data_IF_336979078961
#
_entry.id   IF_336979078961
#
_cell.length_a   1.000
_cell.length_b   1.000
_cell.length_c   1.000
_cell.angle_alpha   90.00
_cell.angle_beta   90.00
_cell.angle_gamma   90.00
#
_symmetry.space_group_name_H-M   'P 1'
#
loop_
_entity.id
_entity.type
_entity.pdbx_description
1 polymer ?
#
# COMPACT_ATOMS: atom_id res chain seq x y z
N UNK A 1 -2.02 12.01 31.15
CA UNK A 1 -1.30 12.32 30.25
C UNK A 1 -1.95 12.31 28.94
N UNK A 2 -2.31 12.91 27.51
CA UNK A 2 -2.93 12.87 26.62
C UNK A 2 -2.23 11.22 25.80
N UNK A 3 -2.85 10.06 25.37
CA UNK A 3 -2.30 9.42 24.34
C UNK A 3 -1.84 10.02 22.95
N UNK A 4 -1.00 10.74 23.21
CA UNK A 4 -0.97 11.06 21.44
C UNK A 4 -0.36 10.22 20.68
N UNK A 5 -0.12 8.74 21.00
CA UNK A 5 0.61 7.60 20.31
C UNK A 5 -0.82 6.90 19.72
N UNK A 6 -1.99 7.12 19.59
CA UNK A 6 -2.95 6.24 19.64
C UNK A 6 -3.83 6.81 18.56
N UNK A 7 -4.49 6.11 17.31
CA UNK A 7 -5.52 6.31 16.79
C UNK A 7 -6.74 6.65 17.72
N UNK A 8 -8.00 7.81 17.07
CA UNK A 8 -8.92 7.34 17.85
C UNK A 8 -10.15 6.00 17.28
N UNK A 9 -10.56 5.30 18.13
CA UNK A 9 -11.67 4.03 17.93
C UNK A 9 -12.34 4.43 16.85
N UNK A 10 -12.68 5.48 16.12
CA UNK A 10 -13.23 5.75 14.91
C UNK A 10 -12.51 5.28 13.48
N UNK A 11 -11.06 5.31 13.74
CA UNK A 11 -10.40 4.99 12.45
C UNK A 11 -10.41 3.20 12.52
N UNK A 12 -10.98 2.46 13.51
CA UNK A 12 -10.13 0.99 13.68
C UNK A 12 -11.73 0.74 12.42
N UNK A 13 -13.38 1.13 12.35
CA UNK A 13 -13.89 1.13 11.50
C UNK A 13 -13.45 0.80 9.74
N UNK A 14 -12.67 2.08 9.71
CA UNK A 14 -11.92 1.88 8.11
C UNK A 14 -10.64 1.20 7.98
N UNK A 15 -9.96 1.14 9.23
CA UNK A 15 -9.21 0.63 9.20
C UNK A 15 -9.03 -1.23 8.88
N UNK A 16 -10.36 -1.61 9.09
CA UNK A 16 -10.92 -3.13 8.86
C UNK A 16 -10.83 -3.12 7.14
N UNK A 17 -11.88 -1.79 6.56
CA UNK A 17 -12.24 -1.98 5.14
C UNK A 17 -10.81 -2.23 4.73
N UNK A 18 -9.75 -1.22 4.67
CA UNK A 18 -8.75 -0.97 4.40
C UNK A 18 -7.96 -2.16 3.94
N UNK A 19 -8.02 -2.60 5.48
CA UNK A 19 -7.60 -4.27 5.59
C UNK A 19 -7.66 -5.06 4.64
N UNK A 20 -9.10 -5.60 4.94
CA UNK A 20 -9.92 -6.61 4.30
C UNK A 20 -9.79 -6.43 2.78
N UNK A 21 -9.83 -5.28 2.30
CA UNK A 21 -10.09 -4.61 0.95
C UNK A 21 -9.10 -5.00 0.00
N UNK A 22 -8.13 -4.04 0.35
CA UNK A 22 -6.26 -4.45 0.19
C UNK A 22 -5.97 -6.20 0.18
N UNK A 23 -6.34 -6.10 1.30
CA UNK A 23 -5.42 -8.02 1.23
C UNK A 23 -6.26 -8.84 0.45
N UNK A 24 -7.62 -8.63 0.41
CA UNK A 24 -8.12 -9.73 -1.33
C UNK A 24 -7.61 -9.36 -2.38
N UNK A 25 -7.49 -7.55 -3.04
CA UNK A 25 -7.25 -7.23 -3.97
C UNK A 25 -5.93 -7.62 -3.96
N UNK A 26 -5.00 -7.67 -3.06
CA UNK A 26 -3.45 -8.16 -3.43
C UNK A 26 -3.46 -9.56 -3.51
N UNK A 27 -4.52 -10.45 -3.25
CA UNK A 27 -4.63 -11.74 -3.53
C UNK A 27 -5.02 -11.64 -4.86
N UNK A 28 -5.86 -11.05 -5.40
CA UNK A 28 -6.43 -11.21 -6.99
C UNK A 28 -5.83 -10.65 -7.55
N UNK A 29 -4.82 -10.07 -7.18
CA UNK A 29 -3.57 -9.06 -8.50
C UNK A 29 -2.59 -9.85 -8.39
N UNK A 30 -1.95 -10.75 -7.57
CA UNK A 30 -1.05 -11.71 -7.24
C UNK A 30 -1.22 -12.58 -7.94
N UNK A 31 -2.54 -13.41 -7.98
CA UNK A 31 -3.15 -14.59 -8.29
C UNK A 31 -3.17 -14.94 -10.08
N UNK A 32 -4.01 -13.35 -10.46
CA UNK A 32 -4.35 -13.14 -11.75
C UNK A 32 -3.39 -12.37 -12.48
N UNK A 33 -2.23 -12.27 -12.02
CA UNK A 33 -1.62 -11.09 -13.10
C UNK A 33 -2.00 -10.08 -13.13
N UNK A 34 -3.32 -9.46 -12.35
CA UNK A 34 -4.28 -7.85 -12.69
C UNK A 34 -3.38 -6.79 -12.50
N UNK A 35 -3.32 -5.85 -13.43
CA UNK A 35 -2.66 -4.58 -13.20
C UNK A 35 -3.93 -3.67 -13.94
N UNK A 36 -3.98 -2.40 -13.09
CA UNK A 36 -4.87 -1.16 -13.66
C UNK A 36 -4.24 -0.56 -14.29
N UNK A 37 -4.48 -0.39 -16.07
CA UNK A 37 -3.79 0.57 -16.65
C UNK A 37 -3.57 1.80 -16.58
N UNK A 38 -4.83 2.31 -15.73
CA UNK A 38 -4.62 3.91 -15.15
C UNK A 38 -3.35 3.72 -14.34
N UNK A 39 -2.80 3.08 -13.48
CA UNK A 39 -1.68 3.18 -12.45
C UNK A 39 -0.13 3.09 -13.12
N UNK A 40 -0.68 2.49 -14.83
CA UNK A 40 0.72 2.54 -15.41
C UNK A 40 1.23 3.70 -15.43
N UNK A 41 2.58 4.52 -15.16
CA UNK A 41 2.85 5.88 -14.69
C UNK A 41 4.27 5.79 -15.19
N UNK A 42 4.59 6.65 -15.52
CA UNK A 42 6.36 6.94 -15.82
C UNK A 42 6.74 7.68 -13.89
N UNK A 43 7.34 6.51 -13.14
CA UNK A 43 7.82 6.38 -11.86
C UNK A 43 9.33 6.94 -11.55
N UNK A 44 9.86 7.64 -10.89
CA UNK A 44 11.21 7.48 -10.49
C UNK A 44 11.78 6.16 -9.42
N UNK A 45 12.52 5.26 -10.32
CA UNK A 45 13.19 3.92 -9.78
C UNK A 45 14.62 4.09 -9.20
N UNK A 46 14.63 4.18 -7.77
CA UNK A 46 15.84 3.79 -7.27
C UNK A 46 16.89 2.65 -7.54
N UNK A 47 15.93 1.63 -8.12
CA UNK A 47 16.51 0.28 -8.77
C UNK A 47 15.46 -0.07 -9.87
N UNK A 48 16.35 0.52 -11.18
CA UNK A 48 15.21 -0.35 -12.59
C UNK A 48 15.89 -1.07 -13.30
N UNK A 49 15.92 -2.44 -13.38
CA UNK A 49 16.38 -3.58 -14.41
C UNK A 49 15.81 -3.13 -15.74
N UNK A 50 17.00 -1.88 -16.04
CA UNK A 50 16.79 -1.91 -17.76
C UNK A 50 16.98 -2.81 -18.85
N UNK A 51 15.69 -3.86 -19.18
CA UNK A 51 16.23 -5.15 -20.08
C UNK A 51 17.22 -4.79 -21.05
N UNK A 52 17.72 -3.72 -21.10
CA UNK A 52 19.11 -3.64 -22.31
C UNK A 52 19.45 -2.24 -21.91
N UNK A 53 19.57 -1.98 -20.57
CA UNK A 53 20.49 -0.45 -20.78
C UNK A 53 21.08 -0.31 -19.20
N UNK A 54 22.50 0.20 -19.11
CA UNK A 54 23.18 0.23 -17.66
C UNK A 54 22.30 0.28 -16.75
N UNK A 55 22.25 -0.15 -15.44
CA UNK A 55 21.88 -0.17 -14.31
C UNK A 55 22.09 1.41 -13.63
N UNK A 56 20.77 1.93 -13.77
CA UNK A 56 20.82 3.28 -13.43
C UNK A 56 20.27 3.34 -12.02
N UNK A 57 20.95 4.00 -11.12
CA UNK A 57 20.75 3.36 -9.35
C UNK A 57 19.39 4.60 -9.33
N UNK A 58 19.15 5.86 -10.07
CA UNK A 58 18.06 6.41 -9.88
C UNK A 58 17.59 6.66 -11.64
N UNK A 59 16.72 6.31 -12.19
CA UNK A 59 16.26 6.46 -13.45
C UNK A 59 14.35 6.70 -13.46
N UNK A 60 14.67 7.62 -14.43
CA UNK A 60 12.63 7.22 -14.59
C UNK A 60 12.24 6.12 -15.35
N UNK A 61 11.23 5.10 -14.98
CA UNK A 61 10.85 3.64 -15.61
C UNK A 61 9.15 4.26 -15.93
N UNK A 62 9.06 3.07 -17.06
CA UNK A 62 7.38 3.02 -17.19
C UNK A 62 7.37 1.82 -15.79
N UNK A 63 6.21 1.90 -15.45
CA UNK A 63 5.99 1.07 -14.24
C UNK A 63 4.43 1.09 -13.81
N UNK A 64 4.06 0.04 -13.18
CA UNK A 64 2.88 -0.01 -12.91
C UNK A 64 2.11 -0.06 -11.27
N UNK A 65 1.93 0.96 -10.80
CA UNK A 65 2.09 0.95 -9.37
C UNK A 65 0.53 0.16 -8.76
N UNK A 66 0.20 -0.61 -9.18
CA UNK A 66 -0.97 -1.36 -8.73
C UNK A 66 -0.83 -1.65 -7.68
N UNK A 67 0.52 -3.04 -7.54
CA UNK A 67 0.95 -3.54 -6.20
C UNK A 67 1.10 -2.62 -5.35
N UNK A 68 2.31 -1.66 -5.34
CA UNK A 68 2.62 -0.76 -5.00
C UNK A 68 1.17 0.41 -3.88
N UNK A 69 0.23 0.75 -4.82
CA UNK A 69 -0.73 1.23 -3.72
C UNK A 69 -2.05 0.05 -3.19
N UNK A 70 -2.26 -1.15 -3.92
CA UNK A 70 -2.49 -1.67 -2.77
C UNK A 70 -1.79 -2.48 -1.41
N UNK A 71 -0.66 -2.46 -1.43
CA UNK A 71 0.46 -2.28 -0.33
C UNK A 71 0.37 -1.30 0.91
N UNK A 72 0.59 -0.15 0.05
CA UNK A 72 0.21 1.21 0.99
C UNK A 72 -0.74 1.04 1.78
N UNK A 73 -2.23 0.74 1.19
CA UNK A 73 -3.53 0.49 1.98
C UNK A 73 -3.25 -0.72 2.74
N UNK A 74 -3.00 -1.63 2.54
CA UNK A 74 -2.89 -2.92 3.30
C UNK A 74 -2.22 -2.26 4.48
N UNK A 75 -0.82 -1.74 5.00
CA UNK A 75 -0.46 -1.21 5.73
C UNK A 75 -1.04 -0.29 6.51
N UNK A 76 -1.57 0.91 6.11
CA UNK A 76 -2.26 1.68 6.47
C UNK A 76 -3.72 0.82 7.22
N UNK A 77 -4.09 -0.17 6.79
CA UNK A 77 -5.11 -1.03 7.02
C UNK A 77 -4.58 -1.71 8.33
N UNK A 78 -3.35 -1.52 8.60
CA UNK A 78 -2.83 -2.67 9.56
C UNK A 78 -2.64 -1.34 10.72
N UNK A 79 -1.91 -0.20 10.45
CA UNK A 79 -1.73 0.88 10.97
C UNK A 79 -2.74 1.49 12.14
N UNK A 80 -4.08 1.44 10.92
CA UNK A 80 -5.27 2.18 11.90
C UNK A 80 -5.81 0.83 12.70
N UNK A 81 -6.07 -0.70 12.68
CA UNK A 81 -6.14 -1.69 13.50
C UNK A 81 -5.06 -1.45 14.41
N UNK A 82 -4.15 -1.87 14.31
CA UNK A 82 -3.24 -1.82 15.62
C UNK A 82 -2.72 -0.88 16.50
N UNK A 83 -3.30 0.27 15.61
CA UNK A 83 -2.51 1.67 16.59
C UNK A 83 -3.81 2.46 17.10
N UNK A 84 -5.22 1.83 17.18
CA UNK A 84 -6.66 2.42 17.43
C UNK A 84 -7.19 2.31 18.91
N UNK A 85 -7.08 2.74 19.46
CA UNK A 85 -7.45 2.78 20.93
C UNK A 85 -8.42 2.10 21.31
N UNK A 86 -8.46 1.02 22.14
CA UNK A 86 -9.54 0.70 22.83
C UNK A 86 -10.44 1.16 23.49
N UNK A 87 -11.74 1.23 23.17
CA UNK A 87 -12.87 2.44 23.88
C UNK A 87 -12.77 0.87 25.39
N UNK A 88 -12.53 1.79 26.57
CA UNK A 88 -12.23 0.48 27.35
C UNK A 88 -13.71 -0.24 27.79
N UNK A 89 -13.51 -1.20 27.96
CA UNK A 89 -14.21 -1.74 29.13
C UNK A 89 -13.17 -1.17 30.49
#
# INVERSE_FOLDING_TARGET
MKNLLLFPYTLRTPGWILFWGSFVAGIVCLSFDWEWEVLKLHTLAIYGDAIFGNDTWLGIIEDNLTLEVIGFLFVMGILFLGFSHETGR
#
